data_IF_318584639858
#
_entry.id   IF_318584639858
#
_cell.length_a   1.000
_cell.length_b   1.000
_cell.length_c   1.000
_cell.angle_alpha   90.00
_cell.angle_beta   90.00
_cell.angle_gamma   90.00
#
_symmetry.space_group_name_H-M   'P 1'
#
loop_
_entity.id
_entity.type
_entity.pdbx_description
1 polymer ?
#
# COMPACT_ATOMS: atom_id res chain seq x y z
N UNK A 1 -18.40 -4.91 0.89
CA UNK A 1 -17.79 -4.50 1.99
C UNK A 1 -16.17 -4.40 0.89
N UNK A 2 -15.98 -3.45 1.15
CA UNK A 2 -14.54 -2.59 0.26
C UNK A 2 -13.22 -3.29 1.26
N UNK A 3 -12.48 -4.09 0.81
CA UNK A 3 -11.17 -4.28 1.21
C UNK A 3 -10.09 -3.32 0.15
N UNK A 4 -10.98 -2.05 0.37
CA UNK A 4 -9.58 -0.92 -0.20
C UNK A 4 -8.89 -0.78 1.07
N UNK A 5 -7.00 -0.87 0.41
CA UNK A 5 -6.15 -1.11 1.39
C UNK A 5 -6.76 -0.08 3.02
N UNK A 6 -7.25 -0.81 3.63
CA UNK A 6 -7.65 -0.02 4.97
C UNK A 6 -6.81 -0.75 5.94
N UNK A 7 -6.89 -0.58 7.01
CA UNK A 7 -6.26 -0.56 8.28
C UNK A 7 -5.67 -1.72 8.51
N UNK A 8 -4.01 -2.63 8.75
CA UNK A 8 -3.45 -4.00 8.33
C UNK A 8 -4.29 -4.47 9.41
N UNK A 9 -4.30 -3.59 10.90
CA UNK A 9 -5.43 -4.02 11.51
C UNK A 9 -6.91 -4.92 11.60
N UNK A 10 -7.49 -4.54 10.42
CA UNK A 10 -8.71 -5.35 9.86
C UNK A 10 -8.44 -6.75 9.56
N UNK A 11 -7.36 -7.08 8.96
CA UNK A 11 -6.71 -8.65 8.63
C UNK A 11 -5.91 -9.56 10.28
N UNK A 12 -7.09 -10.28 10.59
CA UNK A 12 -6.86 -11.27 11.46
C UNK A 12 -5.25 -11.74 11.60
N UNK A 13 -4.74 -11.64 10.42
CA UNK A 13 -3.40 -12.73 10.36
C UNK A 13 -2.07 -11.45 10.83
N UNK A 14 -2.73 -10.27 10.44
CA UNK A 14 -1.72 -8.89 11.06
C UNK A 14 -1.99 -8.82 12.99
N UNK A 15 -3.10 -9.37 13.45
CA UNK A 15 -3.34 -8.99 14.61
C UNK A 15 -2.65 -10.84 15.57
N UNK A 16 -2.81 -11.46 14.89
CA UNK A 16 -1.60 -12.88 15.13
C UNK A 16 -0.22 -12.16 14.89
N UNK A 17 -0.04 -11.87 13.78
CA UNK A 17 1.42 -11.83 13.90
C UNK A 17 2.04 -10.91 15.34
N UNK A 18 0.83 -9.94 15.66
CA UNK A 18 1.87 -8.77 16.57
C UNK A 18 1.75 -9.48 17.83
N UNK A 19 0.52 -10.10 18.21
CA UNK A 19 0.24 -10.87 19.75
C UNK A 19 1.68 -11.95 19.37
N UNK A 20 2.21 -13.11 18.41
CA UNK A 20 3.41 -13.36 18.42
C UNK A 20 4.62 -12.74 18.58
N UNK A 21 4.56 -11.15 18.48
CA UNK A 21 5.87 -10.58 18.09
C UNK A 21 5.83 -10.32 19.60
N UNK A 22 4.72 -9.77 20.77
CA UNK A 22 4.51 -9.42 22.16
C UNK A 22 4.85 -10.79 22.47
N UNK A 23 4.91 -11.71 22.09
CA UNK A 23 4.75 -13.18 22.97
C UNK A 23 6.51 -13.36 22.94
N UNK A 24 7.04 -12.91 21.77
CA UNK A 24 8.83 -13.23 21.34
C UNK A 24 9.67 -12.13 22.11
N UNK A 25 9.27 -11.19 21.75
CA UNK A 25 9.80 -9.88 22.50
C UNK A 25 9.91 -10.22 23.89
N UNK A 26 8.60 -10.42 24.33
CA UNK A 26 8.89 -10.00 26.30
C UNK A 26 9.66 -11.57 26.36
N UNK A 27 10.00 -12.40 26.21
CA UNK A 27 10.56 -13.56 26.24
C UNK A 27 11.72 -13.70 26.22
N UNK A 28 12.36 -12.66 24.80
CA UNK A 28 13.38 -12.05 24.26
C UNK A 28 14.15 -11.56 25.97
N UNK A 29 13.12 -10.60 26.18
CA UNK A 29 13.35 -9.51 26.99
C UNK A 29 13.56 -9.93 28.31
N UNK A 30 12.61 -10.94 28.93
CA UNK A 30 12.83 -11.72 30.28
C UNK A 30 14.38 -13.10 30.56
N UNK A 31 14.81 -13.57 29.20
CA UNK A 31 15.63 -14.98 29.67
C UNK A 31 16.43 -14.17 29.11
N UNK A 32 17.17 -13.21 28.39
CA UNK A 32 18.40 -12.75 27.58
C UNK A 32 18.82 -11.54 28.35
N UNK A 33 20.72 -11.64 28.89
CA UNK A 33 21.33 -10.65 28.97
C UNK A 33 20.94 -9.16 28.38
N UNK A 34 20.95 -7.81 28.89
CA UNK A 34 20.68 -6.82 28.46
C UNK A 34 21.67 -6.67 26.72
N UNK A 35 22.84 -7.32 27.03
CA UNK A 35 23.99 -7.01 25.77
C UNK A 35 23.48 -7.92 24.57
N UNK A 36 22.81 -8.88 24.87
CA UNK A 36 22.09 -9.56 23.34
C UNK A 36 21.04 -8.74 22.98
N UNK A 37 20.53 -8.11 23.33
CA UNK A 37 19.07 -7.51 22.95
C UNK A 37 18.83 -7.02 21.82
N UNK A 38 20.55 -6.46 20.91
CA UNK A 38 20.16 -5.70 20.00
C UNK A 38 20.12 -6.93 18.87
N UNK A 39 20.88 -8.03 18.83
CA UNK A 39 21.02 -8.93 17.75
C UNK A 39 19.58 -9.26 18.37
N UNK A 40 18.76 -9.79 19.30
CA UNK A 40 17.49 -10.65 19.18
C UNK A 40 16.40 -9.34 18.20
N UNK A 41 16.93 -8.13 18.84
CA UNK A 41 15.96 -6.84 17.86
C UNK A 41 16.28 -6.99 16.85
N UNK A 42 17.21 -7.29 16.36
CA UNK A 42 17.67 -7.14 14.44
C UNK A 42 17.21 -8.44 13.84
N UNK A 43 17.23 -9.62 14.16
CA UNK A 43 16.77 -10.97 14.06
C UNK A 43 15.25 -10.69 13.93
N UNK A 44 14.59 -10.25 14.99
CA UNK A 44 13.29 -9.79 14.69
C UNK A 44 12.90 -9.06 14.16
N UNK A 45 13.28 -8.10 13.38
CA UNK A 45 13.21 -6.94 12.48
C UNK A 45 13.59 -7.54 11.19
N UNK A 46 14.26 -8.31 10.68
CA UNK A 46 14.43 -9.46 9.83
C UNK A 46 13.09 -9.93 9.79
N UNK A 47 12.72 -11.27 10.55
CA UNK A 47 11.75 -11.92 10.45
C UNK A 47 10.33 -10.81 10.18
N UNK A 48 10.46 -10.16 10.73
CA UNK A 48 8.71 -9.42 10.48
C UNK A 48 9.05 -8.65 9.67
N UNK A 49 9.64 -8.23 8.90
CA UNK A 49 10.24 -7.66 7.52
C UNK A 49 10.12 -8.62 6.34
N UNK A 50 10.61 -9.76 6.26
CA UNK A 50 10.26 -11.06 5.79
C UNK A 50 8.84 -11.43 5.80
N UNK A 51 8.25 -11.36 6.81
CA UNK A 51 7.01 -11.93 6.82
C UNK A 51 5.93 -10.83 6.12
N UNK A 52 5.87 -9.55 6.63
CA UNK A 52 5.10 -8.58 6.20
C UNK A 52 5.32 -8.59 4.60
N UNK A 53 6.49 -8.66 4.04
CA UNK A 53 6.56 -8.36 3.12
C UNK A 53 6.11 -9.73 2.49
N UNK A 54 6.12 -10.84 2.39
CA UNK A 54 5.05 -11.82 1.99
C UNK A 54 4.02 -11.73 1.71
N UNK A 55 3.03 -10.94 3.24
CA UNK A 55 1.95 -10.97 3.08
C UNK A 55 2.05 -9.57 2.52
N UNK A 56 2.52 -8.94 2.19
CA UNK A 56 2.34 -7.81 1.33
C UNK A 56 1.84 -8.33 -0.18
N UNK A 57 3.09 -9.04 -0.10
CA UNK A 57 3.45 -9.99 -1.88
C UNK A 57 2.54 -10.33 -2.47
N UNK A 58 1.93 -11.52 -1.64
CA UNK A 58 1.03 -12.19 -1.79
C UNK A 58 -1.20 -11.61 -2.04
N UNK A 59 -0.71 -10.61 -0.68
CA UNK A 59 -2.31 -9.92 -0.64
C UNK A 59 -2.33 -8.89 -1.75
N UNK A 60 -1.00 -8.37 -2.07
CA UNK A 60 -1.18 -6.99 -3.10
C UNK A 60 -1.41 -7.69 -4.55
N UNK A 61 -2.58 -7.33 -5.08
CA UNK A 61 -2.85 -7.52 -6.27
C UNK A 61 -2.08 -7.20 -7.50
N UNK A 62 -1.10 -5.67 -6.93
CA UNK A 62 -0.64 -4.66 -7.82
C UNK A 62 0.79 -5.68 -8.45
N UNK A 63 1.30 -5.77 -6.63
CA UNK A 63 2.77 -6.32 -6.81
C UNK A 63 2.81 -7.76 -7.58
N UNK A 64 2.01 -8.57 -8.12
CA UNK A 64 1.56 -9.71 -8.66
C UNK A 64 1.98 -9.49 -10.62
N UNK A 65 1.31 -8.01 -10.10
CA UNK A 65 1.80 -7.30 -11.76
C UNK A 65 2.39 -6.81 -12.38
N UNK A 66 3.32 -6.16 -11.52
CA UNK A 66 4.70 -5.85 -11.96
C UNK A 66 5.38 -6.57 -12.77
N UNK A 67 5.21 -8.18 -13.04
CA UNK A 67 5.52 -9.14 -13.85
C UNK A 67 5.39 -9.07 -15.13
N UNK A 68 4.61 -8.38 -15.42
CA UNK A 68 4.04 -7.57 -16.99
C UNK A 68 4.33 -6.61 -17.05
N UNK A 69 4.33 -5.38 -16.54
CA UNK A 69 5.11 -4.44 -16.52
C UNK A 69 6.17 -4.21 -18.03
N UNK A 70 7.24 -5.53 -17.35
CA UNK A 70 8.31 -5.45 -18.41
C UNK A 70 7.65 -5.70 -20.17
N UNK A 71 6.61 -6.66 -19.97
CA UNK A 71 5.96 -6.14 -21.52
C UNK A 71 5.08 -5.52 -21.89
N UNK A 72 4.31 -4.84 -21.18
CA UNK A 72 3.75 -3.10 -21.41
C UNK A 72 5.08 -2.53 -21.88
N UNK A 73 6.06 -1.99 -21.19
CA UNK A 73 7.16 -1.28 -21.45
C UNK A 73 7.76 -1.39 -23.03
N UNK A 74 7.54 -2.96 -23.37
CA UNK A 74 8.61 -3.12 -24.85
C UNK A 74 7.69 -3.39 -25.80
N UNK A 75 6.44 -3.10 -25.33
CA UNK A 75 5.15 -3.26 -26.55
C UNK A 75 5.14 -1.66 -27.24
N UNK A 76 4.04 -1.81 -28.70
CA UNK A 76 3.91 -0.55 -29.27
C UNK A 76 3.04 0.37 -28.45
N UNK A 77 3.88 1.56 -28.79
CA UNK A 77 2.91 2.70 -28.65
C UNK A 77 2.18 3.03 -29.27
N UNK A 78 0.98 3.15 -28.48
CA UNK A 78 -0.68 3.63 -29.76
C UNK A 78 -0.46 5.30 -29.47
N UNK A 79 -0.28 5.48 -28.17
CA UNK A 79 -0.76 7.33 -27.53
C UNK A 79 0.19 7.41 -26.67
N UNK A 80 0.69 8.63 -26.58
CA UNK A 80 1.83 9.21 -25.44
C UNK A 80 1.51 10.92 -24.84
N UNK A 81 1.18 10.86 -24.17
CA UNK A 81 0.82 12.27 -23.10
C UNK A 81 1.92 12.60 -22.39
N UNK A 82 2.82 13.66 -22.29
CA UNK A 82 3.90 13.98 -21.96
C UNK A 82 3.84 15.18 -21.20
N UNK A 83 2.72 16.06 -21.33
CA UNK A 83 2.55 16.75 -20.61
C UNK A 83 0.72 17.27 -19.48
N UNK A 84 0.31 15.94 -19.38
CA UNK A 84 -0.76 15.81 -18.44
C UNK A 84 -1.18 16.71 -17.08
N UNK A 85 0.43 17.12 -16.77
CA UNK A 85 0.75 18.06 -15.53
C UNK A 85 -0.55 19.64 -15.79
N UNK A 86 0.06 20.30 -16.57
CA UNK A 86 -1.18 21.72 -16.87
C UNK A 86 -2.38 20.82 -16.89
N UNK A 87 -2.65 20.14 -17.05
CA UNK A 87 -4.15 19.68 -17.11
C UNK A 87 -4.62 19.39 -15.93
N UNK A 88 -4.12 18.60 -14.66
CA UNK A 88 -4.23 17.86 -13.95
C UNK A 88 -4.24 18.94 -12.74
N UNK A 89 -3.11 19.69 -13.27
CA UNK A 89 -3.02 21.14 -11.97
C UNK A 89 -4.39 21.96 -12.18
N UNK A 90 -5.39 22.04 -13.20
CA UNK A 90 -6.30 22.40 -13.13
C UNK A 90 -7.60 21.87 -12.41
N UNK A 91 -7.61 20.80 -12.11
CA UNK A 91 -8.53 20.03 -11.48
C UNK A 91 -8.40 20.51 -10.05
N UNK A 92 -8.73 21.72 -9.46
CA UNK A 92 -9.08 21.30 -7.86
C UNK A 92 -9.64 20.61 -6.90
N UNK A 93 -10.50 19.96 -7.59
CA UNK A 93 -10.82 18.73 -6.69
C UNK A 93 -9.72 17.86 -6.50
N UNK A 94 -9.18 17.19 -7.98
CA UNK A 94 -8.27 16.05 -7.93
C UNK A 94 -6.82 16.89 -6.59
N UNK A 95 -7.03 17.72 -6.45
CA UNK A 95 -5.25 18.79 -6.20
C UNK A 95 -6.09 18.24 -4.11
N UNK A 96 -7.14 19.02 -3.77
CA UNK A 96 -7.86 18.79 -2.65
C UNK A 96 -7.67 17.82 -2.04
N UNK A 97 -8.03 16.97 -2.73
CA UNK A 97 -8.40 14.95 -2.59
C UNK A 97 -6.99 14.74 -2.46
N UNK A 98 -5.67 15.25 -3.28
CA UNK A 98 -4.40 14.38 -3.36
C UNK A 98 -3.76 14.98 -2.03
N UNK A 99 -3.80 16.47 -1.73
CA UNK A 99 -3.08 17.26 -0.46
C UNK A 99 -3.87 16.85 0.59
N UNK A 100 -5.33 16.67 0.62
CA UNK A 100 -5.76 15.71 2.17
C UNK A 100 -5.26 14.43 2.56
N UNK A 101 -4.98 13.30 1.28
CA UNK A 101 -4.26 12.32 1.20
C UNK A 101 -2.81 12.26 1.59
N UNK A 102 -1.94 13.68 1.41
CA UNK A 102 -0.83 13.63 2.25
C UNK A 102 -0.71 14.29 3.24
N UNK A 103 -1.46 15.01 3.45
CA UNK A 103 -1.88 15.31 5.07
C UNK A 103 -1.92 14.35 5.81
N UNK A 104 -2.63 13.07 5.57
CA UNK A 104 -3.01 12.10 6.45
C UNK A 104 -1.85 11.31 6.38
N UNK A 105 -0.91 10.66 5.36
CA UNK A 105 0.09 9.93 5.41
C UNK A 105 1.46 10.85 6.06
N UNK A 106 1.54 11.74 6.39
CA UNK A 106 2.65 13.28 7.20
C UNK A 106 2.07 12.88 8.58
N UNK A 107 0.24 13.42 8.90
CA UNK A 107 0.30 12.73 10.49
C UNK A 107 0.49 11.29 10.22
N UNK A 108 0.27 10.30 9.97
CA UNK A 108 0.90 8.78 10.23
C UNK A 108 2.14 8.69 10.41
N UNK A 109 3.01 9.48 9.54
CA UNK A 109 3.99 9.22 9.51
C UNK A 109 4.66 10.15 10.76
N UNK A 110 4.39 11.52 11.07
CA UNK A 110 4.81 11.51 12.47
C UNK A 110 4.44 11.15 13.75
N UNK A 111 2.98 10.76 13.44
CA UNK A 111 2.50 9.53 15.03
C UNK A 111 3.47 8.48 15.13
N UNK A 112 3.74 7.82 13.86
CA UNK A 112 4.85 6.95 13.70
C UNK A 112 6.51 7.26 14.37
N UNK A 113 6.73 8.67 13.75
CA UNK A 113 8.01 9.01 14.80
C UNK A 113 7.66 9.90 16.24
N UNK A 114 6.84 9.99 16.73
CA UNK A 114 6.35 10.27 18.40
C UNK A 114 6.32 8.86 18.96
N UNK A 115 5.33 8.00 18.08
CA UNK A 115 5.26 6.56 18.81
C UNK A 115 6.55 5.73 18.88
N UNK A 116 7.77 6.03 17.88
CA UNK A 116 8.60 5.21 18.30
C UNK A 116 9.80 5.91 19.35
N UNK A 117 9.28 7.44 19.29
CA UNK A 117 10.31 8.08 20.45
C UNK A 117 9.92 7.99 21.87
N UNK A 118 8.66 7.79 21.95
CA UNK A 118 7.67 7.48 23.40
C UNK A 118 8.07 6.01 23.59
N UNK A 119 8.55 5.26 22.68
CA UNK A 119 9.04 3.88 23.10
C UNK A 119 10.04 3.94 23.29
N UNK A 120 11.27 4.79 23.02
CA UNK A 120 12.61 4.52 23.26
C UNK A 120 12.69 4.83 24.47
N UNK A 121 11.93 6.39 24.76
CA UNK A 121 12.21 7.19 26.34
C UNK A 121 11.79 5.90 27.35
N UNK A 122 10.49 5.10 27.15
CA UNK A 122 9.73 4.63 27.92
C UNK A 122 10.83 3.54 28.12
N UNK A 123 11.48 2.93 26.65
CA UNK A 123 12.33 1.54 27.07
C UNK A 123 13.39 1.83 28.19
N UNK A 124 14.58 2.57 27.97
CA UNK A 124 15.80 2.55 28.95
C UNK A 124 15.20 2.70 30.65
N UNK A 125 14.11 3.94 30.71
CA UNK A 125 13.52 3.63 32.28
C UNK A 125 12.97 2.62 32.48
N UNK A 126 11.95 2.12 31.92
CA UNK A 126 11.05 0.79 32.21
C UNK A 126 11.91 -0.56 32.51
N UNK A 127 12.58 -0.83 31.65
CA UNK A 127 13.59 -1.85 31.86
C UNK A 127 14.80 -1.77 32.58
N UNK A 128 14.97 -0.67 33.32
CA UNK A 128 15.81 -0.43 34.46
C UNK A 128 15.21 -0.81 35.60
N UNK A 129 13.61 -0.27 35.30
CA UNK A 129 12.51 -0.33 36.58
C UNK A 129 12.20 -2.00 36.96
N UNK A 130 12.08 -2.38 35.66
CA UNK A 130 11.46 -3.76 36.16
C UNK A 130 11.81 -4.85 36.23
N UNK A 131 13.62 -4.87 35.70
CA UNK A 131 14.59 -5.38 36.09
C UNK A 131 15.11 -5.42 37.40
N UNK A 132 14.97 -4.38 37.84
CA UNK A 132 15.55 -3.75 39.94
C UNK A 132 14.18 -4.59 40.61
N UNK A 133 13.58 -4.58 40.48
CA UNK A 133 11.99 -5.23 40.91
C UNK A 133 11.39 -6.64 40.85
N UNK A 134 11.42 -7.27 39.52
CA UNK A 134 11.67 -8.98 39.17
C UNK A 134 13.09 -9.56 38.97
N UNK A 135 14.35 -8.93 38.63
CA UNK A 135 15.13 -9.52 38.34
C UNK A 135 15.43 -11.79 38.89
N UNK A 136 14.26 -11.63 40.00
CA UNK A 136 14.81 -12.61 40.77
C UNK A 136 13.78 -13.81 40.19
N UNK A 137 12.76 -13.44 39.37
CA UNK A 137 11.96 -14.42 38.64
C UNK A 137 11.52 -14.23 37.21
N UNK A 138 12.26 -14.98 36.09
CA UNK A 138 11.70 -15.00 34.83
C UNK A 138 10.43 -14.69 34.30
N UNK A 139 9.73 -15.23 34.88
CA UNK A 139 8.59 -15.39 34.56
C UNK A 139 7.61 -14.49 35.04
N UNK A 140 7.76 -13.17 35.98
CA UNK A 140 7.07 -12.39 36.64
C UNK A 140 7.90 -11.20 35.70
N UNK A 141 9.16 -10.97 34.90
CA UNK A 141 9.87 -10.62 34.19
C UNK A 141 8.96 -10.27 32.72
N UNK A 142 8.98 -11.80 32.22
CA UNK A 142 8.46 -12.18 31.25
C UNK A 142 6.43 -11.09 31.07
N UNK A 143 5.83 -11.74 32.31
CA UNK A 143 4.73 -11.20 32.20
C UNK A 143 4.53 -9.87 32.42
N UNK A 144 5.62 -9.27 33.15
CA UNK A 144 5.17 -7.41 33.03
C UNK A 144 5.60 -7.01 31.94
N UNK A 145 6.73 -7.50 30.91
CA UNK A 145 6.93 -6.95 29.65
C UNK A 145 6.24 -7.45 28.65
N UNK A 146 4.69 -8.20 28.73
CA UNK A 146 3.90 -9.36 27.87
C UNK A 146 2.79 -7.50 28.01
N UNK A 147 2.36 -7.37 29.39
CA UNK A 147 1.36 -6.69 29.63
C UNK A 147 1.89 -4.97 29.23
N UNK A 148 2.97 -4.99 29.30
CA UNK A 148 3.43 -3.59 28.79
C UNK A 148 2.82 -2.99 27.28
N UNK A 149 3.42 -4.41 26.31
CA UNK A 149 3.84 -4.31 25.29
C UNK A 149 2.84 -4.47 24.95
N UNK A 150 1.79 -5.37 25.29
CA UNK A 150 0.24 -5.21 24.67
C UNK A 150 -0.91 -4.44 24.91
N UNK A 151 -0.28 -3.74 26.32
CA UNK A 151 -1.21 -2.65 26.87
C UNK A 151 -0.62 -1.38 25.17
N UNK A 152 0.46 -1.08 24.79
CA UNK A 152 0.96 -0.10 24.02
C UNK A 152 0.42 -0.61 22.82
N UNK A 153 0.60 -1.55 22.37
CA UNK A 153 -0.14 -2.23 20.67
C UNK A 153 -1.33 -2.38 20.76
N UNK A 154 -2.59 -2.66 22.01
CA UNK A 154 -3.54 -2.07 21.51
C UNK A 154 -4.11 -0.76 21.62
N UNK A 155 -3.29 0.34 22.47
CA UNK A 155 -3.24 1.80 22.38
C UNK A 155 -2.87 1.88 20.89
N UNK A 156 -2.02 1.31 20.21
CA UNK A 156 -1.27 1.39 18.76
C UNK A 156 -2.21 1.18 17.33
N UNK A 157 -3.08 0.15 17.80
CA UNK A 157 -4.48 -0.21 17.59
C UNK A 157 -5.33 0.49 17.16
N UNK A 158 -6.05 0.54 18.64
CA UNK A 158 -6.92 1.74 18.45
C UNK A 158 -6.75 3.58 17.78
N UNK A 159 -5.36 3.79 18.04
CA UNK A 159 -5.25 5.33 17.44
C UNK A 159 -5.11 5.11 16.15
N UNK A 160 -4.31 3.80 15.38
CA UNK A 160 -4.27 3.67 14.03
C UNK A 160 -5.64 3.45 13.41
N UNK A 161 -6.65 2.70 13.86
CA UNK A 161 -7.77 2.87 13.58
C UNK A 161 -8.87 4.01 13.10
N UNK A 162 -8.57 5.15 14.57
CA UNK A 162 -8.86 6.12 14.22
C UNK A 162 -8.33 6.96 13.27
N UNK A 163 -6.70 6.88 13.14
CA UNK A 163 -6.54 8.05 12.07
C UNK A 163 -6.23 7.12 10.83
N UNK A 164 -7.04 5.77 10.12
CA UNK A 164 -7.06 5.50 9.20
C UNK A 164 -8.20 5.07 8.32
N UNK A 165 -9.26 5.64 9.63
CA UNK A 165 -10.65 5.85 9.10
C UNK A 165 -11.01 6.32 8.05
N UNK A 166 -11.37 5.87 7.18
CA UNK A 166 -11.18 6.44 5.70
C UNK A 166 -10.46 6.80 5.02
N UNK A 167 -9.16 5.71 4.35
CA UNK A 167 -8.45 5.61 3.77
C UNK A 167 -9.21 5.18 2.41
N UNK A 168 -9.85 5.02 1.56
CA UNK A 168 -10.62 5.01 0.41
C UNK A 168 -9.68 4.71 -0.15
N UNK A 169 -9.81 4.45 -1.35
CA UNK A 169 -8.66 3.85 -2.62
C UNK A 169 -8.54 5.06 -3.44
N UNK A 170 -7.34 5.76 -3.19
CA UNK A 170 -6.80 6.76 -3.72
C UNK A 170 -6.46 6.46 -5.29
N UNK A 171 -7.49 7.53 -5.96
CA UNK A 171 -7.64 7.88 -7.00
C UNK A 171 -5.74 8.25 -7.43
N UNK A 172 -5.60 7.48 -8.35
CA UNK A 172 -4.26 7.82 -9.03
C UNK A 172 -4.75 8.78 -10.25
N UNK A 173 -3.09 10.10 -10.85
CA UNK A 173 -3.29 10.55 -11.87
C UNK A 173 -1.62 10.74 -12.40
N UNK A 174 -1.03 9.52 -13.24
CA UNK A 174 0.13 10.20 -14.14
C UNK A 174 0.31 11.55 -14.71
N UNK A 175 1.02 12.14 -14.59
CA UNK A 175 1.69 13.39 -15.25
C UNK A 175 2.23 13.25 -16.83
N UNK A 176 2.80 12.16 -16.78
CA UNK A 176 3.18 11.55 -18.28
C UNK A 176 2.95 9.54 -18.38
N UNK A 177 2.66 9.66 -19.61
CA UNK A 177 1.89 8.39 -19.18
C UNK A 177 2.01 7.98 -21.01
N UNK A 178 1.86 6.72 -21.28
CA UNK A 178 2.00 5.76 -22.62
C UNK A 178 1.08 4.92 -22.57
N UNK A 179 0.07 4.88 -23.86
CA UNK A 179 -0.69 3.80 -23.72
C UNK A 179 -0.04 2.91 -25.08
N UNK A 180 0.12 1.64 -24.59
CA UNK A 180 0.54 0.19 -25.69
C UNK A 180 -0.33 -0.41 -25.71
N UNK A 181 -0.02 -1.46 -26.74
CA UNK A 181 -0.67 -2.56 -27.27
C UNK A 181 -0.96 -3.74 -26.11
N UNK A 182 -0.47 -3.41 -25.06
CA UNK A 182 0.02 -4.03 -23.83
C UNK A 182 -0.61 -3.77 -22.54
N UNK A 183 -1.32 -2.47 -22.54
CA UNK A 183 -1.77 -1.98 -21.52
C UNK A 183 -1.31 -0.69 -21.56
N UNK A 184 -1.53 0.35 -20.12
CA UNK A 184 -0.81 1.74 -19.84
C UNK A 184 -0.04 1.76 -18.65
N UNK A 185 1.07 2.67 -18.97
CA UNK A 185 1.93 2.78 -17.97
C UNK A 185 2.31 4.30 -18.03
N UNK A 186 2.73 4.35 -16.82
CA UNK A 186 3.28 6.14 -16.44
C UNK A 186 4.76 6.35 -16.17
N UNK A 187 5.61 7.22 -16.96
CA UNK A 187 6.90 7.25 -17.26
C UNK A 187 7.37 8.33 -15.88
N UNK A 188 6.32 8.21 -15.04
CA UNK A 188 6.90 8.92 -14.11
C UNK A 188 6.88 8.52 -12.65
N UNK A 189 7.42 9.38 -11.04
CA UNK A 189 7.41 8.60 -9.92
C UNK A 189 5.70 8.27 -9.36
N UNK A 190 4.73 8.76 -10.23
CA UNK A 190 3.38 8.02 -9.79
C UNK A 190 3.76 6.32 -10.36
N UNK A 191 4.41 6.00 -10.90
CA UNK A 191 4.49 4.44 -10.93
C UNK A 191 3.07 4.24 -11.44
N UNK A 192 2.19 4.24 -12.19
CA UNK A 192 1.19 3.77 -12.19
C UNK A 192 1.63 2.54 -13.48
N UNK A 193 0.65 1.36 -13.46
CA UNK A 193 0.65 0.58 -14.42
C UNK A 193 -0.58 -0.40 -14.36
N UNK A 194 -1.42 -0.12 -15.74
CA UNK A 194 -2.76 -1.10 -16.06
C UNK A 194 -2.57 -2.16 -17.16
N UNK A 195 -2.54 -3.25 -16.82
CA UNK A 195 -2.14 -4.58 -17.99
C UNK A 195 -3.58 -4.51 -18.59
N UNK A 196 -3.54 -4.66 -20.21
CA UNK A 196 -4.73 -4.34 -20.88
C UNK A 196 -5.80 -5.65 -20.83
N UNK A 197 -5.29 -6.84 -20.32
CA UNK A 197 -6.47 -7.89 -19.91
C UNK A 197 -7.33 -7.40 -18.73
N UNK A 198 -7.48 -6.40 -18.06
CA UNK A 198 -8.30 -5.64 -16.97
C UNK A 198 -8.84 -4.56 -18.02
N UNK A 199 -8.34 -3.88 -19.02
CA UNK A 199 -9.58 -2.93 -19.80
C UNK A 199 -10.83 -3.55 -19.95
N UNK A 200 -10.77 -4.61 -20.85
CA UNK A 200 -12.39 -5.17 -20.41
C UNK A 200 -13.49 -4.77 -19.62
N UNK A 201 -13.21 -5.39 -18.38
CA UNK A 201 -14.03 -5.08 -17.17
C UNK A 201 -13.94 -3.97 -16.58
N UNK A 202 -13.32 -2.92 -16.89
CA UNK A 202 -13.03 -1.62 -16.35
C UNK A 202 -14.41 -0.79 -17.11
N UNK A 203 -15.07 -0.18 -16.03
CA UNK A 203 -15.38 1.38 -16.69
C UNK A 203 -14.78 2.25 -16.42
N UNK A 204 -14.58 3.19 -17.79
CA UNK A 204 -14.07 3.87 -19.05
C UNK A 204 -14.94 4.85 -18.57
N UNK A 205 -15.11 6.13 -17.32
CA UNK A 205 -16.27 6.91 -17.33
C UNK A 205 -15.38 8.61 -17.78
N UNK A 206 -15.58 9.21 -18.78
CA UNK A 206 -14.85 10.70 -19.75
C UNK A 206 -15.92 11.58 -19.04
N UNK A 207 -15.05 12.45 -18.77
CA UNK A 207 -15.18 13.91 -18.29
C UNK A 207 -14.64 14.93 -19.48
N UNK A 208 -15.46 15.97 -20.27
CA UNK A 208 -15.39 16.87 -21.02
C UNK A 208 -14.61 17.88 -20.53
N UNK A 209 -15.04 18.50 -19.57
CA UNK A 209 -15.37 19.85 -19.04
C UNK A 209 -13.60 19.74 -18.32
N UNK A 210 -13.70 18.99 -17.68
CA UNK A 210 -11.94 18.55 -16.77
C UNK A 210 -10.94 17.76 -17.54
N UNK A 211 -10.89 17.53 -18.73
CA UNK A 211 -10.28 16.84 -19.32
C UNK A 211 -9.45 15.50 -18.97
N UNK A 212 -10.12 14.56 -18.52
CA UNK A 212 -9.90 13.30 -18.12
C UNK A 212 -10.39 12.39 -18.73
N UNK A 213 -9.95 11.28 -18.44
CA UNK A 213 -10.59 9.47 -18.85
C UNK A 213 -10.55 8.99 -17.29
N UNK A 214 -11.64 8.19 -16.76
CA UNK A 214 -10.91 7.85 -14.90
C UNK A 214 -11.74 6.29 -15.79
N UNK A 215 -10.49 5.34 -14.88
CA UNK A 215 -10.56 3.81 -15.74
C UNK A 215 -10.64 3.51 -14.08
N UNK A 216 -12.33 2.89 -13.55
CA UNK A 216 -12.82 2.47 -12.08
C UNK A 216 -12.35 0.93 -12.64
N UNK A 217 -11.55 0.30 -12.30
CA UNK A 217 -11.45 -1.11 -11.86
C UNK A 217 -13.41 -1.49 -11.06
N UNK A 218 -14.44 -2.27 -11.55
CA UNK A 218 -14.74 -3.15 -11.17
C UNK A 218 -14.32 -4.46 -10.69
N UNK A 219 -13.32 -4.59 -10.26
CA UNK A 219 -13.16 -5.86 -9.99
C UNK A 219 -12.76 -5.50 -8.62
N UNK A 220 -12.84 -6.38 -7.52
CA UNK A 220 -12.74 -6.38 -5.91
C UNK A 220 -11.47 -6.60 -5.48
N UNK A 221 -11.06 -7.56 -6.75
CA UNK A 221 -9.42 -7.56 -6.66
C UNK A 221 -8.44 -6.45 -6.82
N UNK A 222 -9.05 -5.81 -7.38
CA UNK A 222 -7.53 -4.07 -7.86
C UNK A 222 -8.23 -3.04 -8.03
N UNK A 223 -8.25 -2.66 -6.87
CA UNK A 223 -8.77 -1.05 -6.46
C UNK A 223 -7.90 -0.23 -6.98
N UNK A 224 -7.76 0.73 -7.96
CA UNK A 224 -7.51 1.01 -8.70
C UNK A 224 -8.26 2.27 -9.81
N UNK A 225 -8.30 3.48 -9.26
CA UNK A 225 -8.83 4.40 -10.08
C UNK A 225 -7.90 5.35 -10.27
N UNK A 226 -7.50 5.38 -11.44
CA UNK A 226 -6.91 5.83 -12.76
C UNK A 226 -7.65 7.09 -13.30
N UNK A 227 -6.98 8.28 -13.15
CA UNK A 227 -7.49 9.23 -13.88
C UNK A 227 -5.92 9.47 -15.02
N UNK A 228 -6.78 9.82 -16.36
CA UNK A 228 -5.86 10.21 -17.30
C UNK A 228 -6.48 11.54 -17.86
N UNK A 229 -5.55 12.28 -17.71
CA UNK A 229 -5.47 13.54 -17.82
C UNK A 229 -4.83 13.69 -19.68
N UNK A 230 -5.75 14.41 -20.23
CA UNK A 230 -4.83 14.56 -21.99
C UNK A 230 -5.32 16.10 -22.53
N UNK A 231 -4.60 15.98 -23.02
CA UNK A 231 -4.97 17.38 -24.00
C UNK A 231 -6.20 17.43 -25.50
N UNK A 232 -5.96 15.82 -25.60
CA UNK A 232 -6.78 14.98 -26.39
C UNK A 232 -7.57 14.23 -26.14
N UNK A 233 -8.94 14.04 -26.05
CA UNK A 233 -9.91 13.16 -24.81
C UNK A 233 -10.61 12.26 -26.38
N UNK A 234 -10.62 12.98 -27.20
CA UNK A 234 -10.65 11.80 -28.49
C UNK A 234 -9.95 10.57 -28.76
N UNK A 235 -8.53 11.55 -28.81
CA UNK A 235 -7.45 10.30 -29.47
C UNK A 235 -7.09 9.64 -28.32
N UNK A 236 -7.88 9.65 -26.83
CA UNK A 236 -7.32 9.08 -26.15
C UNK A 236 -7.92 7.72 -25.53
N UNK A 237 -9.37 8.44 -25.93
CA UNK A 237 -10.87 7.48 -25.72
C UNK A 237 -10.39 6.53 -26.98
N UNK A 238 -9.99 6.58 -28.01
CA UNK A 238 -9.82 5.99 -29.55
C UNK A 238 -8.46 4.93 -29.35
N UNK A 239 -7.23 5.30 -28.73
CA UNK A 239 -6.96 4.80 -27.87
C UNK A 239 -7.24 3.32 -27.30
N UNK A 240 -7.41 4.14 -26.21
CA UNK A 240 -8.02 2.98 -25.15
C UNK A 240 -9.13 1.36 -25.78
N UNK A 241 -10.33 2.02 -26.17
CA UNK A 241 -11.06 1.54 -27.18
C UNK A 241 -10.20 0.53 -28.01
N UNK A 242 -8.92 1.02 -29.14
CA UNK A 242 -8.04 -0.11 -29.73
C UNK A 242 -7.61 -1.10 -28.82
N UNK A 243 -6.81 -0.90 -27.69
CA UNK A 243 -6.39 -1.79 -26.86
C UNK A 243 -7.26 -2.90 -26.22
N UNK A 244 -8.45 -2.45 -25.92
CA UNK A 244 -10.07 -3.02 -25.14
C UNK A 244 -10.15 -3.86 -26.68
N UNK A 245 -10.03 -3.67 -28.04
CA UNK A 245 -10.36 -4.69 -29.28
C UNK A 245 -9.72 -5.33 -28.80
N UNK A 246 -8.10 -5.18 -29.09
CA UNK A 246 -6.87 -5.92 -29.03
C UNK A 246 -6.82 -7.20 -28.44
N UNK A 247 -7.29 -6.89 -26.82
CA UNK A 247 -6.95 -7.62 -25.64
C UNK A 247 -8.59 -8.42 -26.05
N UNK A 248 -9.12 -8.00 -26.28
CA UNK A 248 -10.93 -9.14 -26.49
C UNK A 248 -10.38 -10.30 -27.61
N UNK A 249 -9.93 -9.78 -28.86
CA UNK A 249 -9.25 -10.83 -29.76
C UNK A 249 -8.59 -12.14 -29.17
N UNK A 250 -7.91 -11.17 -28.62
CA UNK A 250 -6.71 -12.11 -27.80
C UNK A 250 -6.94 -13.04 -26.61
N UNK A 251 -7.82 -12.82 -26.36
CA UNK A 251 -8.72 -13.59 -25.21
C UNK A 251 -9.53 -14.47 -25.53
N UNK A 252 -10.31 -14.41 -27.00
CA UNK A 252 -11.18 -15.15 -27.99
C UNK A 252 -10.15 -16.36 -28.52
N UNK A 253 -8.80 -15.80 -29.08
CA UNK A 253 -7.91 -16.59 -29.26
C UNK A 253 -7.69 -17.88 -29.00
N UNK A 254 -7.23 -17.62 -27.52
CA UNK A 254 -6.71 -18.54 -26.64
C UNK A 254 -7.61 -18.92 -25.65
N UNK A 255 -8.88 -18.82 -25.82
CA UNK A 255 -9.95 -19.80 -25.44
C UNK A 255 -10.45 -20.96 -26.38
N UNK A 256 -9.84 -20.67 -27.64
CA UNK A 256 -10.06 -21.48 -29.19
C UNK A 256 -9.33 -22.80 -29.15
N UNK A 257 -8.27 -22.42 -28.23
CA UNK A 257 -6.90 -23.41 -28.56
C UNK A 257 -6.66 -24.40 -27.25
N UNK A 258 -7.89 -24.03 -26.29
CA UNK A 258 -7.92 -25.13 -25.08
C UNK A 258 -9.27 -26.18 -25.50
#
# INVERSE_FOLDING_TARGET
MSLGYGNPYSNWRYILLSQFSILFISALLSVFPPQYYIYGYVIYLVVVMSITFFISFRSNPLLKERKYMGEIMKSRTIFEEKDAKEIMEKDEEYIKKYKESLKRNGYFMLYFVVYLAIILVIYDDVLGIYRKMFAANHLELFLVFFVTLDAITLINIFLSRKVMKGATSQTMAPTKYRVTERGIISNDATGVFLHARHLPNSEVTENREKRYVEIKSNTIKLPYDIRLYTKDIDRLLDAIERVKKIEIKRQQSSSSQN
#
